data_IF_250103450645
#
_entry.id   IF_250103450645
#
_cell.length_a   1.000
_cell.length_b   1.000
_cell.length_c   1.000
_cell.angle_alpha   90.00
_cell.angle_beta   90.00
_cell.angle_gamma   90.00
#
_symmetry.space_group_name_H-M   'P 1'
#
loop_
_entity.id
_entity.type
_entity.pdbx_description
1 polymer ?
#
# COMPACT_ATOMS: atom_id res chain seq x y z
N UNK A 1 -16.61 16.00 -15.33
CA UNK A 1 -16.39 15.08 -14.45
C UNK A 1 -14.83 15.02 -13.94
N UNK A 2 -14.54 14.94 -12.63
CA UNK A 2 -12.95 14.61 -12.24
C UNK A 2 -12.57 13.38 -12.48
N UNK A 3 -13.57 11.96 -12.04
CA UNK A 3 -12.69 10.71 -12.81
C UNK A 3 -12.22 10.06 -13.79
N UNK A 4 -12.64 10.36 -15.32
CA UNK A 4 -11.98 10.68 -16.13
C UNK A 4 -11.31 11.37 -16.99
N UNK A 5 -11.03 12.34 -15.45
CA UNK A 5 -9.36 13.31 -15.99
C UNK A 5 -8.26 12.14 -16.02
N UNK A 6 -7.51 12.77 -16.50
CA UNK A 6 -5.63 12.17 -16.23
C UNK A 6 -5.42 12.77 -15.00
N UNK A 7 -4.57 12.65 -14.61
CA UNK A 7 -3.15 13.02 -13.56
C UNK A 7 -1.95 12.25 -13.38
N UNK A 8 -1.06 13.38 -13.05
CA UNK A 8 0.24 12.60 -12.82
C UNK A 8 0.73 12.10 -11.46
N UNK A 9 1.50 11.31 -11.74
CA UNK A 9 1.77 10.78 -10.50
C UNK A 9 3.33 9.78 -10.78
N UNK A 10 4.63 10.54 -9.99
CA UNK A 10 5.41 9.80 -9.92
C UNK A 10 6.37 10.21 -11.50
N UNK A 11 5.71 11.19 -12.38
CA UNK A 11 6.21 11.52 -13.20
C UNK A 11 5.76 11.33 -14.55
N UNK A 12 4.65 10.31 -14.36
CA UNK A 12 3.77 9.44 -15.23
C UNK A 12 2.06 10.24 -15.34
N UNK A 13 1.84 10.27 -16.30
CA UNK A 13 0.45 10.32 -16.65
C UNK A 13 -0.58 9.00 -16.81
N UNK A 14 -1.42 9.29 -15.70
CA UNK A 14 -2.70 8.10 -15.78
C UNK A 14 -3.60 8.49 -16.03
N UNK A 15 -4.51 7.83 -17.30
CA UNK A 15 -5.41 8.55 -17.84
C UNK A 15 -6.46 9.17 -17.25
N UNK A 16 -7.14 8.41 -15.98
CA UNK A 16 -8.16 8.33 -15.01
C UNK A 16 -7.77 8.69 -13.94
N UNK A 17 -8.33 8.65 -12.69
CA UNK A 17 -8.46 8.87 -11.85
C UNK A 17 -8.62 7.48 -10.59
N UNK A 18 -8.70 6.36 -11.02
CA UNK A 18 -9.01 5.15 -10.83
C UNK A 18 -7.94 4.10 -10.73
N UNK A 19 -7.60 3.81 -9.15
CA UNK A 19 -6.88 3.11 -8.93
C UNK A 19 -7.67 1.42 -8.23
N UNK A 20 -6.77 0.89 -8.80
CA UNK A 20 -7.29 -0.77 -7.98
C UNK A 20 -6.24 -0.95 -6.76
N UNK A 21 -6.05 -0.66 -5.80
CA UNK A 21 -5.53 -0.99 -4.64
C UNK A 21 -4.81 -2.14 -4.12
N UNK A 22 -3.97 -2.53 -3.67
CA UNK A 22 -3.42 -4.21 -3.45
C UNK A 22 -4.43 -5.29 -2.47
N UNK A 23 -4.74 -6.08 -3.22
CA UNK A 23 -5.87 -7.04 -2.60
C UNK A 23 -5.06 -8.10 -3.16
N UNK A 24 -5.06 -8.91 -1.76
CA UNK A 24 -4.42 -10.52 -1.61
C UNK A 24 -5.12 -11.26 -2.47
N UNK A 25 -4.57 -12.01 -3.87
CA UNK A 25 -4.95 -12.85 -4.40
C UNK A 25 -4.77 -14.35 -3.98
N UNK A 26 -3.93 -14.76 -3.07
CA UNK A 26 -3.67 -16.20 -2.34
C UNK A 26 -3.96 -17.28 -3.51
N UNK A 27 -2.63 -16.64 -4.95
CA UNK A 27 -2.78 -17.98 -5.65
C UNK A 27 -1.36 -18.42 -6.03
N UNK A 28 -0.28 -17.64 -5.43
CA UNK A 28 0.93 -17.83 -5.67
C UNK A 28 1.61 -18.92 -5.06
N UNK A 29 1.60 -20.24 -5.23
CA UNK A 29 2.55 -21.10 -4.87
C UNK A 29 3.83 -20.66 -4.79
N UNK A 30 4.35 -21.53 -3.42
CA UNK A 30 5.96 -20.95 -3.89
C UNK A 30 6.40 -19.86 -3.88
N UNK A 31 5.32 -18.78 -3.79
CA UNK A 31 5.76 -17.52 -4.11
C UNK A 31 5.89 -17.02 -5.15
N UNK A 32 5.71 -17.51 -6.37
CA UNK A 32 5.50 -17.22 -7.80
C UNK A 32 4.57 -16.81 -8.12
N UNK A 33 4.42 -16.13 -9.30
CA UNK A 33 3.73 -14.93 -10.18
C UNK A 33 3.36 -16.15 -11.24
N UNK A 34 2.42 -16.77 -11.13
CA UNK A 34 1.50 -17.14 -12.31
C UNK A 34 0.99 -16.83 -13.40
N UNK A 35 0.25 -17.38 -14.00
CA UNK A 35 -0.73 -16.62 -15.46
C UNK A 35 -1.79 -16.23 -14.74
N UNK A 36 -2.77 -17.26 -13.41
CA UNK A 36 -3.56 -16.60 -13.24
C UNK A 36 -3.74 -15.01 -12.61
N UNK A 37 -2.26 -15.46 -12.04
CA UNK A 37 -2.10 -13.82 -11.38
C UNK A 37 -2.22 -13.36 -12.25
N UNK A 38 -1.02 -13.00 -13.49
CA UNK A 38 -1.13 -12.28 -14.77
C UNK A 38 -2.51 -11.98 -15.05
N UNK A 39 -3.76 -12.98 -15.69
CA UNK A 39 -5.08 -12.94 -16.07
C UNK A 39 -5.59 -11.89 -15.33
N UNK A 40 -5.89 -11.64 -13.58
CA UNK A 40 -6.17 -11.12 -12.78
C UNK A 40 -6.19 -9.99 -12.94
N UNK A 41 -5.16 -9.37 -13.00
CA UNK A 41 -4.54 -7.97 -13.41
C UNK A 41 -4.81 -7.69 -14.73
N UNK A 42 -4.65 -8.10 -15.94
CA UNK A 42 -4.73 -7.89 -16.60
C UNK A 42 -6.53 -7.64 -17.13
N UNK A 43 -7.27 -8.62 -16.72
CA UNK A 43 -8.59 -7.93 -16.33
C UNK A 43 -9.06 -7.24 -16.85
N UNK A 44 -8.42 -6.41 -15.52
CA UNK A 44 -8.33 -5.28 -14.73
C UNK A 44 -8.00 -3.74 -15.54
N UNK A 45 -7.04 -4.30 -16.19
CA UNK A 45 -6.27 -2.85 -17.31
C UNK A 45 -7.01 -3.02 -18.42
N UNK A 46 -7.21 -3.96 -18.58
CA UNK A 46 -8.01 -3.96 -20.02
C UNK A 46 -9.64 -3.38 -19.81
N UNK A 47 -10.28 -2.93 -18.50
CA UNK A 47 -11.13 -2.83 -18.07
C UNK A 47 -11.18 -0.91 -17.94
N UNK A 48 -10.17 -0.59 -18.19
CA UNK A 48 -9.76 0.77 -18.02
C UNK A 48 -9.14 1.16 -17.34
N UNK A 49 -8.77 0.44 -15.88
CA UNK A 49 -7.91 0.80 -14.79
C UNK A 49 -6.90 1.97 -15.24
N UNK A 50 -6.59 3.13 -14.71
CA UNK A 50 -5.35 3.58 -14.62
C UNK A 50 -4.31 3.22 -14.18
N UNK A 51 -4.25 2.95 -12.86
CA UNK A 51 -2.95 2.54 -11.90
C UNK A 51 -3.68 1.20 -10.97
N UNK A 52 -2.91 0.14 -11.74
CA UNK A 52 -2.64 -0.87 -10.23
C UNK A 52 -1.75 -1.01 -9.35
N UNK A 53 -1.99 -1.14 -8.59
CA UNK A 53 -1.28 -1.42 -7.49
C UNK A 53 -1.26 -3.04 -7.54
N UNK A 54 -0.50 -4.34 -7.43
CA UNK A 54 -0.27 -5.40 -7.13
C UNK A 54 -0.37 -5.38 -5.89
N UNK A 55 -0.89 -7.14 -5.17
CA UNK A 55 -1.08 -7.37 -3.79
C UNK A 55 0.15 -7.18 -3.11
N UNK A 56 0.35 -7.29 -1.78
CA UNK A 56 1.31 -7.30 -1.17
C UNK A 56 2.43 -8.47 -1.56
N UNK A 57 3.30 -7.98 -2.29
CA UNK A 57 4.25 -9.01 -2.01
C UNK A 57 5.43 -9.09 -0.46
N UNK A 58 5.77 -10.40 0.12
CA UNK A 58 6.63 -10.44 1.21
C UNK A 58 8.41 -9.84 0.35
N UNK A 59 9.06 -9.38 1.26
CA UNK A 59 10.50 -8.96 1.34
C UNK A 59 11.39 -10.21 1.55
N UNK A 60 11.26 -10.52 2.42
CA UNK A 60 11.88 -11.90 3.10
C UNK A 60 10.72 -12.96 3.53
N UNK A 61 11.08 -14.23 3.94
CA UNK A 61 10.50 -15.35 3.95
C UNK A 61 9.75 -15.42 5.45
N UNK A 62 10.86 -14.40 6.30
CA UNK A 62 10.00 -14.11 7.89
C UNK A 62 9.21 -13.32 7.64
N UNK A 63 8.39 -12.03 7.09
CA UNK A 63 8.04 -11.72 6.81
C UNK A 63 6.50 -11.69 5.63
N UNK A 64 6.24 -12.90 5.69
CA UNK A 64 5.40 -14.02 4.77
C UNK A 64 4.00 -13.65 5.72
N UNK A 65 3.07 -12.97 5.10
CA UNK A 65 1.51 -13.06 5.79
C UNK A 65 1.24 -14.24 5.66
N UNK A 66 1.08 -14.94 4.47
CA UNK A 66 0.19 -16.54 4.13
C UNK A 66 1.23 -16.88 3.48
N UNK A 67 0.75 -18.57 3.65
CA UNK A 67 1.68 -19.28 2.35
C UNK A 67 1.48 -19.41 1.14
N UNK A 68 0.74 -18.52 0.40
CA UNK A 68 0.04 -18.53 -1.29
C UNK A 68 0.73 -16.93 -1.47
N UNK A 69 1.35 -16.12 -0.27
CA UNK A 69 1.54 -14.93 -1.15
C UNK A 69 2.82 -14.41 -1.89
N UNK A 70 2.67 -14.24 -2.71
CA UNK A 70 3.97 -13.45 -3.56
C UNK A 70 5.38 -13.18 -2.75
N UNK A 71 6.74 -13.71 -2.95
CA UNK A 71 7.58 -13.62 -2.85
C UNK A 71 8.78 -12.75 -3.27
N UNK A 72 8.95 -11.69 -3.13
CA UNK A 72 9.89 -10.72 -3.58
C UNK A 72 11.90 -10.97 -2.85
N UNK A 73 11.76 -12.28 -2.37
CA UNK A 73 12.55 -11.91 -1.35
C UNK A 73 14.11 -12.72 -2.39
N UNK A 74 13.68 -13.14 -3.40
CA UNK A 74 14.75 -14.19 -4.73
C UNK A 74 14.86 -13.55 -6.00
N UNK A 75 15.73 -13.85 -6.57
CA UNK A 75 15.79 -13.10 -8.20
C UNK A 75 14.46 -13.73 -8.90
N UNK A 76 14.33 -14.72 -8.41
CA UNK A 76 13.08 -15.96 -9.90
C UNK A 76 11.77 -15.22 -9.70
N UNK A 77 11.63 -14.18 -8.57
CA UNK A 77 10.56 -13.24 -8.67
C UNK A 77 10.57 -12.50 -10.21
N UNK A 78 11.91 -11.87 -10.91
CA UNK A 78 11.96 -10.93 -12.10
C UNK A 78 11.03 -11.30 -12.64
N UNK A 79 11.11 -12.69 -13.39
CA UNK A 79 10.84 -13.27 -14.77
C UNK A 79 8.96 -13.21 -14.21
N UNK A 80 8.58 -13.49 -13.06
CA UNK A 80 6.61 -13.45 -13.10
C UNK A 80 6.13 -12.26 -12.87
N UNK A 81 7.67 -10.93 -11.95
CA UNK A 81 6.70 -9.52 -12.35
C UNK A 81 7.04 -9.18 -13.58
N UNK A 82 8.22 -9.25 -14.41
CA UNK A 82 8.43 -9.01 -16.25
C UNK A 82 6.93 -9.30 -16.73
N UNK A 83 6.20 -11.06 -16.65
CA UNK A 83 5.49 -11.15 -16.89
C UNK A 83 3.97 -10.11 -16.52
N UNK A 84 4.01 -10.09 -15.82
CA UNK A 84 2.28 -9.05 -15.30
C UNK A 84 2.91 -7.60 -15.64
N UNK A 85 3.93 -7.12 -15.44
CA UNK A 85 3.69 -5.55 -16.02
C UNK A 85 3.83 -5.87 -17.62
N UNK A 86 4.28 -6.43 -18.39
CA UNK A 86 3.41 -6.92 -19.78
C UNK A 86 1.73 -6.91 -20.22
N UNK A 87 1.63 -7.92 -18.86
CA UNK A 87 0.33 -8.36 -19.22
C UNK A 87 -0.60 -7.09 -18.75
N UNK A 88 0.13 -5.63 -18.07
CA UNK A 88 -0.93 -4.74 -17.33
C UNK A 88 -0.52 -3.40 -18.28
N UNK A 89 0.76 -3.45 -18.85
CA UNK A 89 1.35 -2.50 -19.92
C UNK A 89 0.38 -2.41 -21.23
N UNK A 90 0.04 -3.45 -21.62
CA UNK A 90 -0.81 -4.14 -22.74
C UNK A 90 -1.64 -3.71 -23.04
N UNK A 91 -2.13 -3.34 -22.12
CA UNK A 91 -3.65 -2.50 -21.65
C UNK A 91 -3.76 -1.37 -21.36
N UNK A 92 -2.69 -0.18 -21.17
CA UNK A 92 -2.07 1.12 -21.10
C UNK A 92 -2.51 1.35 -19.96
N UNK A 93 -2.41 0.36 -18.67
CA UNK A 93 -2.50 0.89 -17.23
C UNK A 93 -1.37 0.91 -16.64
N UNK A 94 -0.88 1.70 -15.57
CA UNK A 94 0.30 1.54 -15.29
C UNK A 94 0.51 0.56 -13.86
N UNK A 95 1.63 0.24 -13.80
CA UNK A 95 2.00 -1.43 -12.44
C UNK A 95 2.75 -0.65 -11.15
N UNK A 96 2.09 -0.54 -10.33
CA UNK A 96 3.40 -0.95 -9.14
C UNK A 96 3.04 -1.27 -8.12
N UNK A 97 3.93 -2.07 -7.43
CA UNK A 97 4.11 -3.48 -6.66
C UNK A 97 4.27 -2.91 -5.24
N UNK A 98 2.94 -3.82 -4.07
CA UNK A 98 3.17 -3.42 -2.69
C UNK A 98 4.22 -4.24 -2.21
N UNK A 99 5.73 -3.63 -1.81
CA UNK A 99 6.23 -4.66 -1.02
C UNK A 99 5.69 -4.46 0.66
N UNK A 100 6.12 -5.61 1.11
CA UNK A 100 5.91 -5.92 2.72
C UNK A 100 6.82 -6.31 3.35
N UNK A 101 6.49 -6.30 5.13
CA UNK A 101 6.81 -7.58 5.78
C UNK A 101 5.50 -7.25 6.85
N UNK A 102 4.77 -8.48 6.99
CA UNK A 102 4.44 -8.59 8.51
C UNK A 102 4.39 -8.55 9.12
N UNK A 103 5.59 -8.42 9.90
CA UNK A 103 5.83 -8.65 11.24
C UNK A 103 5.32 -9.32 12.19
N UNK A 104 5.07 -9.08 13.26
CA UNK A 104 3.78 -9.25 14.28
C UNK A 104 2.48 -9.53 13.55
N UNK A 105 1.63 -9.65 12.23
CA UNK A 105 0.58 -9.89 11.79
C UNK A 105 0.84 -11.32 11.41
N UNK A 106 1.77 -12.03 10.88
CA UNK A 106 2.56 -13.21 10.75
C UNK A 106 2.10 -14.38 11.82
N UNK A 107 3.03 -15.49 11.68
CA UNK A 107 2.67 -16.20 12.49
C UNK A 107 3.39 -17.19 12.17
N UNK A 108 4.22 -17.93 13.31
CA UNK A 108 5.79 -18.84 12.80
C UNK A 108 4.80 -20.13 12.40
N UNK A 109 4.04 -20.47 12.32
CA UNK A 109 3.05 -21.58 11.93
C UNK A 109 3.48 -21.61 10.24
N UNK A 110 2.85 -20.24 9.57
CA UNK A 110 3.67 -19.67 8.56
C UNK A 110 4.52 -19.53 8.06
N UNK A 111 5.39 -18.90 9.05
CA UNK A 111 6.95 -18.36 8.56
C UNK A 111 7.72 -19.65 8.57
N UNK A 112 7.68 -20.49 9.92
CA UNK A 112 8.53 -21.55 10.44
C UNK A 112 9.64 -20.52 11.29
N UNK A 113 9.51 -19.28 11.72
CA UNK A 113 10.26 -18.38 12.02
C UNK A 113 9.76 -17.13 13.34
N UNK A 114 10.62 -17.05 14.31
CA UNK A 114 9.66 -16.45 15.04
C UNK A 114 9.48 -15.34 14.89
N UNK A 115 8.42 -14.50 15.23
CA UNK A 115 7.57 -13.09 14.39
C UNK A 115 8.33 -11.85 15.11
N UNK A 116 8.15 -10.88 14.72
CA UNK A 116 9.06 -10.09 14.56
C UNK A 116 8.18 -8.58 15.17
N UNK A 117 8.85 -7.13 15.77
CA UNK A 117 7.97 -6.30 15.31
C UNK A 117 8.81 -5.18 16.41
N UNK A 118 8.61 -4.00 15.90
CA UNK A 118 9.18 -2.65 17.01
C UNK A 118 9.64 -3.40 18.39
N UNK A 119 9.08 -3.95 18.77
CA UNK A 119 8.74 -4.40 20.30
C UNK A 119 8.06 -5.48 20.51
N UNK A 120 8.38 -6.45 22.03
CA UNK A 120 8.11 -7.61 22.54
C UNK A 120 6.51 -7.19 23.09
N UNK A 121 5.74 -6.85 22.17
CA UNK A 121 4.15 -5.95 22.51
C UNK A 121 2.63 -6.75 21.92
N UNK A 122 2.28 -7.68 22.18
CA UNK A 122 1.13 -8.63 21.77
C UNK A 122 0.31 -7.52 20.26
N UNK A 123 0.28 -7.87 19.31
CA UNK A 123 -0.19 -7.49 18.20
C UNK A 123 -2.31 -7.07 18.82
N UNK A 124 -2.46 -6.07 18.71
CA UNK A 124 -3.43 -4.94 19.42
C UNK A 124 -5.37 -5.80 19.24
N UNK A 125 -5.01 -6.15 17.67
CA UNK A 125 -6.09 -6.82 16.85
C UNK A 125 -6.22 -8.31 16.54
N UNK A 126 -4.97 -8.92 16.73
CA UNK A 126 -4.63 -9.96 16.72
C UNK A 126 -4.75 -11.10 17.98
N UNK A 127 -5.46 -11.87 17.96
CA UNK A 127 -5.98 -12.99 19.15
C UNK A 127 -5.04 -14.42 19.81
N UNK A 128 -4.33 -14.76 20.22
CA UNK A 128 -3.92 -15.81 19.90
C UNK A 128 -2.21 -16.56 19.70
N UNK A 129 -1.86 -14.79 19.19
CA UNK A 129 -0.47 -14.89 18.34
C UNK A 129 0.51 -15.33 19.64
N UNK A 130 1.96 -15.51 19.35
CA UNK A 130 2.86 -15.48 19.83
C UNK A 130 3.09 -14.21 20.39
N UNK A 131 3.89 -13.46 21.40
CA UNK A 131 4.29 -12.27 21.40
C UNK A 131 5.40 -12.17 20.68
N UNK A 132 5.76 -11.16 19.33
CA UNK A 132 7.02 -11.29 18.80
C UNK A 132 8.45 -10.57 19.39
N UNK A 133 8.86 -10.97 19.06
CA UNK A 133 10.52 -10.34 19.40
C UNK A 133 10.55 -9.28 19.05
N UNK A 134 11.35 -8.18 19.43
CA UNK A 134 11.89 -6.94 19.12
C UNK A 134 13.19 -7.05 18.60
N UNK A 135 12.86 -6.57 17.18
CA UNK A 135 13.99 -6.22 16.38
C UNK A 135 14.99 -5.24 17.12
N UNK A 136 16.75 -5.77 17.22
CA UNK A 136 17.80 -5.21 16.67
C UNK A 136 17.70 -4.03 16.05
N UNK A 137 18.46 -3.29 16.19
CA UNK A 137 19.11 -1.79 15.30
C UNK A 137 19.77 -2.42 14.10
N UNK A 138 20.69 -3.55 13.70
CA UNK A 138 21.21 -4.52 13.04
C UNK A 138 20.16 -4.95 12.14
N UNK A 139 19.49 -5.86 13.06
CA UNK A 139 17.97 -6.70 12.20
C UNK A 139 17.14 -5.40 11.46
N UNK A 140 17.04 -4.26 11.93
CA UNK A 140 16.53 -2.96 11.25
C UNK A 140 17.05 -2.78 9.78
N UNK A 141 18.55 -2.40 9.86
CA UNK A 141 19.01 -2.01 8.77
C UNK A 141 18.87 -3.30 7.80
N UNK A 142 19.02 -4.68 8.07
CA UNK A 142 19.21 -5.26 7.30
C UNK A 142 17.83 -5.91 6.56
N UNK A 143 16.91 -5.37 7.34
CA UNK A 143 15.19 -5.19 6.63
C UNK A 143 15.02 -4.03 5.49
N UNK A 144 15.60 -3.10 5.79
CA UNK A 144 15.83 -1.93 4.64
C UNK A 144 16.48 -2.64 3.71
N UNK A 145 17.63 -3.19 3.60
CA UNK A 145 18.47 -3.54 2.63
C UNK A 145 17.39 -4.81 2.09
N UNK A 146 16.85 -5.71 2.79
CA UNK A 146 15.37 -6.41 2.02
C UNK A 146 14.67 -5.92 0.66
N UNK A 147 14.12 -4.57 1.54
CA UNK A 147 13.29 -3.61 0.86
C UNK A 147 13.49 -3.07 -0.38
N UNK A 148 14.60 -3.07 -0.27
CA UNK A 148 15.51 -2.49 -1.04
C UNK A 148 16.18 -2.68 -2.44
N UNK A 149 16.57 -4.36 -1.99
CA UNK A 149 16.68 -5.91 -3.00
C UNK A 149 15.29 -6.14 -3.85
N UNK A 150 13.94 -5.90 -2.81
CA UNK A 150 12.72 -6.20 -3.67
C UNK A 150 12.82 -4.52 -4.66
N UNK A 151 12.88 -3.22 -4.11
CA UNK A 151 12.41 -2.90 -5.24
C UNK A 151 13.37 -2.56 -6.13
N UNK A 152 14.34 -3.08 -6.31
CA UNK A 152 15.20 -3.23 -7.69
C UNK A 152 14.86 -4.53 -8.37
N UNK A 153 14.09 -5.57 -7.35
CA UNK A 153 13.63 -6.65 -8.49
C UNK A 153 12.00 -5.73 -9.58
N UNK A 154 11.40 -5.21 -8.75
CA UNK A 154 10.85 -4.52 -9.31
C UNK A 154 10.91 -3.73 -10.61
N UNK A 155 12.15 -2.73 -9.96
CA UNK A 155 12.94 -2.17 -11.47
C UNK A 155 13.07 -2.69 -12.25
N UNK A 156 13.85 -3.81 -12.10
CA UNK A 156 14.66 -4.29 -13.24
C UNK A 156 13.55 -5.20 -14.21
N UNK A 157 12.45 -5.75 -13.53
CA UNK A 157 10.83 -6.52 -13.93
C UNK A 157 10.24 -5.61 -15.45
N UNK A 158 10.72 -4.28 -14.90
CA UNK A 158 10.16 -3.24 -16.09
C UNK A 158 8.96 -2.73 -15.03
N UNK A 159 8.79 -2.95 -14.00
CA UNK A 159 7.25 -2.38 -13.12
C UNK A 159 7.52 -0.79 -12.98
N UNK A 160 6.38 0.12 -13.06
CA UNK A 160 6.52 1.47 -13.37
C UNK A 160 6.59 2.21 -11.37
N UNK A 161 6.71 1.15 -10.53
CA UNK A 161 7.13 1.82 -9.33
C UNK A 161 6.71 0.98 -8.09
N UNK A 162 7.06 1.32 -6.78
CA UNK A 162 7.39 0.25 -5.74
C UNK A 162 6.00 1.43 -4.80
N UNK A 163 4.96 0.33 -4.00
CA UNK A 163 4.35 1.42 -3.14
C UNK A 163 5.02 -0.02 -1.38
N UNK A 164 5.50 1.37 -0.62
CA UNK A 164 6.03 0.77 0.77
C UNK A 164 4.87 0.44 1.49
N UNK A 165 4.48 -0.60 1.94
CA UNK A 165 3.26 -0.87 2.74
C UNK A 165 3.75 -1.02 4.29
N UNK A 166 3.27 0.36 4.97
CA UNK A 166 3.23 1.08 6.11
C UNK A 166 1.67 1.10 7.05
N UNK A 167 0.99 0.27 6.46
CA UNK A 167 -0.49 0.54 7.17
C UNK A 167 -0.66 -1.22 7.75
N UNK A 168 -2.11 -0.98 8.50
CA UNK A 168 -3.00 -2.08 8.82
C UNK A 168 -2.00 -3.33 9.66
N UNK A 169 -1.04 -2.26 10.39
CA UNK A 169 -0.33 -3.19 11.51
C UNK A 169 0.48 -4.05 11.05
N UNK A 170 1.22 -4.04 9.67
CA UNK A 170 2.39 -4.79 9.05
C UNK A 170 3.69 -4.15 10.21
N UNK A 171 4.58 -4.72 9.76
CA UNK A 171 5.79 -4.24 10.25
C UNK A 171 6.04 -2.99 10.25
N UNK A 172 5.91 -1.89 9.34
CA UNK A 172 6.28 -0.67 8.73
C UNK A 172 5.29 0.01 9.64
N UNK A 173 4.30 -0.35 10.02
CA UNK A 173 3.03 0.74 10.43
C UNK A 173 3.63 0.39 12.40
N UNK A 174 3.58 -1.18 12.71
CA UNK A 174 4.03 -1.32 13.43
C UNK A 174 5.20 -0.56 14.26
N UNK A 175 5.83 0.04 13.77
CA UNK A 175 7.07 1.00 14.00
C UNK A 175 6.47 2.36 14.49
N UNK A 176 5.23 2.92 13.30
CA UNK A 176 5.05 3.75 13.11
C UNK A 176 3.62 3.99 14.07
N UNK A 177 2.87 2.94 14.63
CA UNK A 177 2.20 2.89 16.13
C UNK A 177 2.85 2.69 17.05
N UNK A 178 1.63 4.05 18.15
CA UNK A 178 3.06 3.79 19.37
C UNK A 178 1.87 2.52 20.51
N UNK A 179 1.01 2.03 19.77
CA UNK A 179 1.13 0.77 20.40
C UNK A 179 1.09 -0.01 20.37
N UNK A 180 2.61 0.01 19.37
CA UNK A 180 3.00 -1.83 19.31
C UNK A 180 4.23 -1.34 19.48
N UNK A 181 5.26 0.22 19.01
CA UNK A 181 6.50 0.88 19.44
C UNK A 181 6.54 1.11 20.76
N UNK A 182 7.11 0.62 21.22
CA UNK A 182 7.66 1.56 22.92
C UNK A 182 9.27 1.11 22.95
N UNK A 183 9.93 1.28 22.05
CA UNK A 183 11.13 1.69 22.03
C UNK A 183 11.94 2.77 22.57
N UNK A 184 12.63 2.42 23.48
CA UNK A 184 13.40 3.94 23.90
C UNK A 184 15.18 4.48 23.07
N UNK A 185 15.15 3.46 22.05
CA UNK A 185 16.25 4.06 20.87
C UNK A 185 15.86 5.36 19.60
N UNK A 186 16.74 5.56 18.70
CA UNK A 186 16.31 5.92 17.83
C UNK A 186 14.86 5.97 16.95
N UNK A 187 14.69 4.81 16.90
CA UNK A 187 13.53 4.05 16.04
C UNK A 187 12.33 4.28 17.20
N UNK A 188 12.47 4.89 18.40
CA UNK A 188 11.20 5.46 19.43
C UNK A 188 10.42 5.93 19.14
N UNK A 189 9.46 6.25 20.28
CA UNK A 189 8.13 7.05 20.26
C UNK A 189 8.40 8.66 20.61
N UNK A 190 9.55 8.94 20.86
CA UNK A 190 9.46 10.51 21.37
C UNK A 190 8.94 11.52 20.25
N UNK A 191 9.15 11.24 18.70
CA UNK A 191 8.12 11.67 17.53
C UNK A 191 7.39 11.19 16.73
N UNK A 192 6.89 12.04 16.18
CA UNK A 192 6.59 11.24 14.90
C UNK A 192 7.81 10.84 13.89
N UNK A 193 8.76 11.58 13.67
CA UNK A 193 9.49 11.51 13.12
C UNK A 193 10.53 10.33 13.49
N UNK A 194 10.71 10.00 14.90
CA UNK A 194 11.35 8.85 15.17
C UNK A 194 10.62 7.66 15.24
N UNK A 195 9.31 7.68 14.91
CA UNK A 195 8.88 6.65 14.87
C UNK A 195 8.45 6.28 13.59
N UNK A 196 8.87 7.05 12.25
CA UNK A 196 8.85 6.88 11.01
C UNK A 196 10.27 6.49 10.17
N UNK A 197 10.88 6.35 11.36
CA UNK A 197 12.82 6.32 11.39
C UNK A 197 12.59 5.01 10.00
N UNK A 198 12.49 4.13 10.53
CA UNK A 198 12.80 3.16 9.61
C UNK A 198 12.38 3.07 8.45
N UNK A 199 10.75 3.70 8.42
CA UNK A 199 10.48 3.49 7.10
C UNK A 199 10.97 5.00 6.16
N UNK A 200 11.72 5.83 6.79
CA UNK A 200 12.34 7.06 5.72
C UNK A 200 13.91 6.39 5.27
N UNK A 201 14.33 5.31 6.19
CA UNK A 201 15.51 4.74 5.88
C UNK A 201 15.52 3.93 5.23
N UNK A 202 14.51 3.19 4.94
CA UNK A 202 13.70 2.56 4.06
C UNK A 202 13.36 2.98 2.66
N UNK A 203 13.08 4.43 2.57
CA UNK A 203 12.65 4.70 1.28
C UNK A 203 14.30 5.29 0.76
N UNK A 204 14.81 5.18 1.71
CA UNK A 204 16.18 6.04 0.88
C UNK A 204 17.17 5.04 0.78
N UNK A 205 17.36 3.97 1.51
CA UNK A 205 17.84 2.47 1.18
C UNK A 205 17.35 2.31 -0.83
N UNK A 206 15.61 1.72 -0.64
CA UNK A 206 15.09 1.98 -1.69
C UNK A 206 15.59 2.80 -3.16
N UNK A 207 15.47 3.76 -2.31
CA UNK A 207 15.92 5.16 -3.37
C UNK A 207 17.13 4.72 -4.05
N UNK A 208 18.82 4.37 -3.39
CA UNK A 208 19.79 4.07 -3.66
C UNK A 208 19.95 2.62 -4.42
N UNK A 209 18.94 1.57 -4.00
CA UNK A 209 19.22 0.72 -4.83
C UNK A 209 18.46 0.63 -6.34
N UNK A 210 17.22 1.19 -6.26
CA UNK A 210 16.39 1.43 -7.64
C UNK A 210 16.18 2.77 -8.58
N UNK A 211 17.11 3.55 -8.04
CA UNK A 211 17.61 4.38 -9.02
C UNK A 211 16.18 5.77 -8.39
N UNK A 212 15.95 5.99 -10.01
CA UNK A 212 14.04 6.99 -10.30
C UNK A 212 13.18 6.35 -9.68
N UNK A 213 13.00 4.78 -9.68
CA UNK A 213 12.03 4.21 -9.11
C UNK A 213 11.01 4.82 -8.63
N UNK A 214 10.11 5.24 -9.17
CA UNK A 214 8.92 6.00 -8.18
C UNK A 214 8.15 5.26 -6.75
N UNK A 215 8.74 6.17 -5.48
CA UNK A 215 7.95 5.30 -4.34
C UNK A 215 7.00 5.96 -4.23
N UNK A 216 5.63 5.08 -4.09
CA UNK A 216 4.75 5.25 -2.91
C UNK A 216 4.98 4.81 -1.81
N UNK A 217 3.83 5.42 -1.27
CA UNK A 217 3.45 4.91 0.69
C UNK A 217 2.40 4.40 0.83
N UNK A 218 2.02 3.27 1.25
CA UNK A 218 0.38 3.12 2.05
C UNK A 218 0.78 3.45 3.21
N UNK A 219 -0.47 4.71 3.78
CA UNK A 219 0.23 4.71 5.61
C UNK A 219 -0.91 4.55 5.92
N UNK A 220 -0.75 4.02 6.78
CA UNK A 220 -2.01 3.49 8.10
C UNK A 220 -1.46 4.66 9.27
N UNK A 221 -2.07 5.67 8.83
CA UNK A 221 -1.53 7.51 9.09
C UNK A 221 -2.89 7.42 10.72
N UNK A 222 -3.68 7.12 10.76
CA UNK A 222 -4.53 6.47 12.39
C UNK A 222 -4.97 5.08 12.92
N UNK A 223 -4.53 5.21 13.65
CA UNK A 223 -4.95 4.03 14.13
C UNK A 223 -6.66 3.24 14.61
N UNK A 224 -7.01 4.62 14.91
CA UNK A 224 -8.79 4.91 15.67
C UNK A 224 -8.84 3.62 16.55
N UNK A 225 -7.61 3.56 17.26
CA UNK A 225 -8.02 2.91 18.77
C UNK A 225 -7.50 3.92 19.84
N UNK A 226 -7.86 3.73 21.25
CA UNK A 226 -7.02 4.67 22.10
C UNK A 226 -5.88 4.18 22.14
N UNK A 227 -5.11 5.57 22.38
CA UNK A 227 -3.74 5.47 22.44
C UNK A 227 -2.83 5.94 21.08
N UNK A 228 -3.43 4.99 20.14
CA UNK A 228 -2.98 4.92 18.49
C UNK A 228 -2.19 6.21 18.04
N UNK A 229 -1.90 5.96 16.66
CA UNK A 229 -1.52 7.29 16.18
C UNK A 229 -2.66 8.36 15.48
N UNK A 230 -2.96 9.67 15.71
CA UNK A 230 -4.02 10.30 15.12
C UNK A 230 -3.74 10.73 13.41
N UNK A 231 -5.20 11.31 13.01
CA UNK A 231 -4.93 12.25 11.80
C UNK A 231 -3.55 13.31 12.02
N UNK A 232 -3.10 13.85 13.43
CA UNK A 232 -2.34 14.53 13.45
C UNK A 232 -1.38 14.20 12.97
N UNK A 233 -1.21 13.29 13.09
CA UNK A 233 0.51 12.53 13.79
C UNK A 233 0.61 12.26 11.66
N UNK A 234 -0.29 11.22 11.12
CA UNK A 234 -0.79 10.97 9.92
C UNK A 234 -0.34 12.44 8.81
N UNK A 235 -0.76 13.99 9.33
CA UNK A 235 -0.40 14.98 8.46
C UNK A 235 1.18 15.01 8.62
N UNK A 236 1.58 15.23 9.67
CA UNK A 236 3.24 15.19 10.03
C UNK A 236 3.96 14.33 9.37
N UNK A 237 3.72 12.99 8.83
CA UNK A 237 4.15 11.91 8.87
C UNK A 237 4.17 12.62 6.86
N UNK A 238 3.17 12.74 6.36
CA UNK A 238 3.02 12.66 5.22
C UNK A 238 4.37 13.77 4.46
N UNK A 239 3.95 14.86 5.22
CA UNK A 239 5.15 16.06 4.87
C UNK A 239 6.48 15.54 4.94
N UNK A 240 6.51 14.69 6.14
CA UNK A 240 8.36 13.92 6.00
C UNK A 240 8.28 12.65 5.10
N UNK A 241 7.38 12.33 4.41
CA UNK A 241 7.13 11.23 3.42
C UNK A 241 7.89 12.05 1.96
N UNK A 242 6.62 13.08 2.01
CA UNK A 242 6.81 13.74 0.74
C UNK A 242 8.23 14.54 0.53
N UNK A 243 8.64 15.18 2.23
CA UNK A 243 10.30 15.69 1.54
C UNK A 243 11.26 14.54 1.81
N UNK A 244 10.98 13.32 1.50
CA UNK A 244 12.02 12.07 1.49
C UNK A 244 11.59 11.40 0.00
N UNK A 245 11.11 11.66 -0.76
CA UNK A 245 10.58 12.05 -2.34
C UNK A 245 9.82 10.63 -2.69
N UNK A 246 8.38 10.51 -1.56
CA UNK A 246 7.29 10.09 -2.19
C UNK A 246 6.52 10.46 -3.09
N UNK A 247 6.30 9.79 -3.86
CA UNK A 247 5.73 10.66 -5.43
C UNK A 247 4.01 10.53 -4.99
N UNK A 248 3.55 9.47 -4.23
CA UNK A 248 2.08 9.25 -3.97
C UNK A 248 2.17 8.68 -2.25
N UNK A 249 1.07 9.12 -1.80
CA UNK A 249 0.11 8.57 -0.42
C UNK A 249 -1.21 8.05 -0.72
N UNK A 250 -1.37 6.75 -0.35
CA UNK A 250 -2.23 5.73 -0.37
C UNK A 250 -2.65 5.59 1.25
N UNK A 251 -3.91 6.16 0.98
CA UNK A 251 -4.26 6.32 3.06
C UNK A 251 -5.45 5.52 2.89
N UNK A 252 -4.54 4.87 4.45
CA UNK A 252 -5.38 3.87 4.88
C UNK A 252 -5.79 3.19 6.44
N UNK A 253 -5.90 2.33 6.95
CA UNK A 253 -5.93 2.15 8.64
C UNK A 253 -4.68 1.94 9.06
N UNK A 254 -4.52 2.23 10.11
CA UNK A 254 -3.21 1.46 10.88
C UNK A 254 -3.59 0.33 11.19
N UNK A 255 -3.41 0.39 12.28
CA UNK A 255 -3.90 -0.70 13.55
C UNK A 255 -5.12 -1.13 13.70
N UNK A 256 -6.58 -0.45 12.93
CA UNK A 256 -7.80 -0.56 12.48
C UNK A 256 -7.69 -1.59 11.76
N UNK A 257 -6.72 -1.98 11.01
CA UNK A 257 -6.80 -2.56 9.41
C UNK A 257 -7.54 -2.14 8.47
N UNK A 258 -7.72 -2.53 7.50
CA UNK A 258 -8.42 -1.90 6.35
C UNK A 258 -10.27 -1.97 6.23
N UNK A 259 -10.52 -2.10 7.44
CA UNK A 259 -11.99 -1.79 7.82
C UNK A 259 -11.71 -1.08 9.00
N UNK A 260 -12.27 0.43 8.94
CA UNK A 260 -12.75 1.24 10.17
C UNK A 260 -14.11 0.37 10.94
N UNK A 261 -14.05 -0.11 12.39
CA UNK A 261 -15.21 -0.32 12.94
C UNK A 261 -16.42 1.02 12.65
N UNK A 262 -17.54 0.44 12.78
CA UNK A 262 -18.59 1.67 12.45
C UNK A 262 -18.60 2.05 11.49
N UNK A 263 -17.84 1.72 10.48
CA UNK A 263 -17.75 3.20 9.28
C UNK A 263 -18.36 1.86 8.10
N UNK A 264 -19.48 2.68 7.03
CA UNK A 264 -19.82 1.99 5.98
C UNK A 264 -19.65 2.80 4.62
N UNK A 265 -19.81 3.93 4.68
CA UNK A 265 -19.90 4.90 3.75
C UNK A 265 -18.43 4.92 2.75
N UNK A 266 -18.99 5.55 1.66
CA UNK A 266 -17.76 5.64 0.76
C UNK A 266 -17.08 6.26 0.69
N UNK A 267 -15.34 6.05 1.05
CA UNK A 267 -14.36 6.34 1.68
C UNK A 267 -14.52 6.80 3.16
N UNK A 268 -14.61 5.74 4.12
CA UNK A 268 -14.41 5.89 5.19
C UNK A 268 -13.37 6.38 5.81
N UNK A 269 -12.32 6.38 5.27
CA UNK A 269 -10.93 6.81 5.69
C UNK A 269 -10.61 8.18 5.05
N UNK A 270 -11.75 8.80 4.26
CA UNK A 270 -11.59 10.55 3.77
C UNK A 270 -11.60 11.59 4.63
N UNK A 271 -11.60 11.32 6.08
CA UNK A 271 -11.50 12.10 6.94
C UNK A 271 -9.92 12.34 7.11
N UNK A 272 -9.20 10.89 7.12
CA UNK A 272 -8.02 11.20 7.23
C UNK A 272 -7.16 11.73 6.14
N UNK A 273 -7.85 10.91 4.47
CA UNK A 273 -7.25 11.26 3.17
C UNK A 273 -7.01 13.09 3.17
N UNK A 274 -8.65 13.48 3.09
CA UNK A 274 -8.45 15.02 2.92
C UNK A 274 -7.79 15.95 3.75
N UNK A 275 -7.42 15.61 5.09
CA UNK A 275 -6.28 16.29 6.11
C UNK A 275 -4.93 16.51 5.43
N UNK A 276 -4.02 14.62 4.56
CA UNK A 276 -3.26 14.54 4.77
C UNK A 276 -3.06 15.45 3.13
N UNK A 277 -4.64 15.12 2.54
CA UNK A 277 -3.95 16.14 1.11
C UNK A 277 -4.15 17.41 1.15
N UNK A 278 -4.28 17.88 2.41
CA UNK A 278 -4.47 19.69 2.50
C UNK A 278 -2.96 20.26 3.52
N UNK A 279 -1.93 19.24 3.45
CA UNK A 279 -0.87 19.49 4.01
C UNK A 279 0.16 19.20 3.09
N UNK A 280 0.05 18.30 1.98
CA UNK A 280 1.23 17.73 0.75
C UNK A 280 0.59 18.37 -0.26
N UNK A 281 1.37 18.55 -1.63
CA UNK A 281 1.86 18.75 -3.03
C UNK A 281 1.45 17.84 -3.71
N UNK A 282 1.94 15.89 -3.40
CA UNK A 282 1.97 14.95 -4.13
C UNK A 282 0.24 14.79 -4.05
N UNK A 283 0.01 13.79 -4.97
CA UNK A 283 -1.13 13.16 -4.70
C UNK A 283 -1.51 12.24 -3.55
N UNK A 284 -2.75 12.23 -3.17
CA UNK A 284 -3.19 11.51 -2.16
C UNK A 284 -4.53 10.26 -2.98
N UNK A 285 -4.06 9.57 -2.49
CA UNK A 285 -5.08 8.30 -2.57
C UNK A 285 -6.44 7.87 -1.35
N UNK A 286 -7.55 8.23 -1.65
CA UNK A 286 -8.52 7.77 -0.93
C UNK A 286 -9.00 6.35 -0.95
N UNK A 287 -8.95 5.55 0.21
CA UNK A 287 -9.79 3.58 0.08
C UNK A 287 -10.75 3.96 0.83
N UNK A 288 -11.43 3.04 0.54
CA UNK A 288 -12.34 2.31 1.86
C UNK A 288 -13.73 2.61 1.04
N UNK A 289 -14.51 1.30 0.98
CA UNK A 289 -16.11 1.66 0.74
C UNK A 289 -16.77 2.22 -0.37
N UNK A 290 -15.77 2.68 -1.10
CA UNK A 290 -16.53 2.68 -2.57
C UNK A 290 -16.73 1.87 -3.72
N UNK A 291 -17.91 1.92 -4.01
CA UNK A 291 -18.57 0.56 -5.07
C UNK A 291 -19.63 1.38 -5.98
N UNK A 292 -19.26 2.77 -6.29
CA UNK A 292 -19.96 3.42 -8.17
C UNK A 292 -19.18 4.18 -7.90
N UNK A 293 -19.24 4.71 -9.52
CA UNK A 293 -18.88 5.89 -9.60
C UNK A 293 -19.23 6.96 -9.36
N UNK A 294 -20.20 7.32 -8.82
CA UNK A 294 -20.74 8.67 -8.46
C UNK A 294 -20.45 8.96 -7.02
N UNK A 295 -20.21 7.84 -6.25
CA UNK A 295 -19.48 8.18 -4.94
C UNK A 295 -18.14 8.43 -5.75
N UNK A 296 -16.95 7.65 -6.22
CA UNK A 296 -15.95 8.01 -6.37
C UNK A 296 -15.97 9.41 -7.01
N UNK A 297 -16.52 10.11 -8.07
CA UNK A 297 -16.68 11.52 -8.62
C UNK A 297 -16.71 12.14 -7.12
N UNK A 298 -18.11 12.21 -5.87
CA UNK A 298 -17.87 13.12 -4.99
C UNK A 298 -17.19 12.51 -4.28
N UNK A 299 -16.48 12.03 -3.78
CA UNK A 299 -15.03 11.35 -3.07
C UNK A 299 -13.73 12.67 -3.44
N UNK A 300 -13.34 12.82 -4.98
CA UNK A 300 -12.83 13.90 -5.99
C UNK A 300 -13.15 15.05 -5.57
N UNK A 301 -14.84 15.19 -5.81
CA UNK A 301 -15.19 16.71 -5.77
C UNK A 301 -14.85 17.44 -4.33
N UNK A 302 -15.44 16.43 -3.46
CA UNK A 302 -15.55 16.90 -2.03
C UNK A 302 -14.06 17.15 -1.21
N UNK A 303 -12.62 16.77 -2.21
CA UNK A 303 -11.19 16.92 -2.13
C UNK A 303 -10.91 15.59 -0.95
N UNK A 304 -11.55 14.75 -0.82
CA UNK A 304 -11.43 13.64 0.01
C UNK A 304 -9.76 13.10 -0.40
N UNK A 305 -9.44 12.92 -1.87
CA UNK A 305 -8.04 12.12 -2.90
C UNK A 305 -7.64 13.16 -3.68
N UNK A 306 -6.88 13.25 -4.52
CA UNK A 306 -6.69 12.75 -6.27
C UNK A 306 -6.59 11.64 -7.43
N UNK A 307 -6.74 10.59 -6.35
CA UNK A 307 -6.93 9.11 -6.87
C UNK A 307 -8.07 8.55 -6.14
N UNK A 308 -8.87 7.96 -6.45
CA UNK A 308 -9.55 6.97 -5.77
C UNK A 308 -9.31 5.44 -6.04
N UNK A 309 -9.00 4.52 -4.68
CA UNK A 309 -8.84 3.42 -4.74
C UNK A 309 -10.40 2.35 -4.47
N UNK A 310 -10.50 1.50 -5.70
CA UNK A 310 -11.64 1.00 -5.45
C UNK A 310 -11.43 -0.85 -5.31
N UNK A 311 -11.08 -1.05 -4.20
CA UNK A 311 -10.62 -2.84 -3.81
C UNK A 311 -12.39 -3.86 -4.07
N UNK A 312 -13.07 -4.35 -3.15
CA UNK A 312 -13.50 -5.39 -3.25
C UNK A 312 -14.93 -5.24 -4.39
N UNK A 313 -15.47 -4.11 -4.96
CA UNK A 313 -16.11 -3.92 -6.42
C UNK A 313 -15.44 -4.40 -7.10
N UNK A 314 -14.06 -4.18 -7.54
CA UNK A 314 -13.26 -4.23 -8.68
C UNK A 314 -13.21 -6.09 -8.58
N UNK A 315 -12.78 -6.52 -7.19
CA UNK A 315 -12.78 -8.23 -6.85
C UNK A 315 -14.09 -9.28 -7.64
N UNK A 316 -15.50 -8.43 -7.42
CA UNK A 316 -16.32 -8.80 -7.50
C UNK A 316 -16.94 -8.23 -8.85
N UNK A 317 -16.12 -7.52 -9.37
CA UNK A 317 -16.48 -7.32 -10.93
C UNK A 317 -15.15 -6.77 -11.83
N UNK A 318 -14.46 -7.60 -12.82
CA UNK A 318 -13.40 -7.37 -13.49
C UNK A 318 -13.57 -5.86 -13.84
N UNK A 319 -14.48 -5.65 -14.68
CA UNK A 319 -14.90 -4.57 -15.71
C UNK A 319 -15.43 -3.20 -15.07
N UNK A 320 -15.09 -3.29 -13.75
CA UNK A 320 -15.73 -2.59 -12.90
C UNK A 320 -15.82 -0.78 -13.77
N UNK A 321 -14.57 -0.90 -13.77
CA UNK A 321 -14.22 0.76 -14.21
C UNK A 321 -14.89 0.80 -15.58
N UNK A 322 -14.82 0.23 -16.94
CA UNK A 322 -15.27 0.28 -18.34
C UNK A 322 -16.87 0.78 -18.00
N UNK A 323 -17.80 -0.01 -16.90
CA UNK A 323 -19.04 0.47 -16.39
C UNK A 323 -18.64 1.98 -15.91
N UNK A 324 -18.24 1.49 -14.75
CA UNK A 324 -18.09 3.30 -13.88
C UNK A 324 -17.62 4.61 -15.22
N UNK A 325 -16.97 4.32 -16.09
CA UNK A 325 -16.90 5.49 -16.74
C UNK A 325 -17.85 5.63 -17.68
N UNK A 326 -18.35 4.62 -17.95
CA UNK A 326 -20.01 4.40 -19.14
C UNK A 326 -20.93 5.45 -18.33
N UNK A 327 -20.96 4.86 -17.16
CA UNK A 327 -21.93 5.50 -16.35
C UNK A 327 -21.68 6.85 -15.98
N UNK A 328 -20.23 7.39 -15.73
CA UNK A 328 -20.58 8.88 -15.78
C UNK A 328 -20.76 9.87 -16.99
N UNK A 329 -20.37 8.84 -18.12
CA UNK A 329 -20.60 9.60 -19.92
C UNK A 329 -22.44 9.91 -19.62
N UNK A 330 -22.78 8.85 -19.20
CA UNK A 330 -24.16 8.65 -19.39
C UNK A 330 -25.23 10.04 -18.77
N UNK A 331 -24.62 9.94 -17.27
CA UNK A 331 -25.21 11.12 -16.21
C UNK A 331 -24.62 12.48 -16.80
N UNK A 332 -23.47 12.67 -17.37
CA UNK A 332 -23.06 14.12 -18.18
C UNK A 332 -24.37 14.40 -19.23
N UNK A 333 -24.60 12.76 -20.22
CA UNK A 333 -25.86 13.22 -21.60
C UNK A 333 -26.98 13.97 -21.04
N UNK A 334 -27.64 13.42 -19.82
CA UNK A 334 -28.61 13.33 -18.92
C UNK A 334 -28.85 14.90 -18.42
N UNK A 335 -27.74 15.55 -17.82
CA UNK A 335 -27.59 16.55 -16.99
C UNK A 335 -27.48 18.08 -17.78
#
# INVERSE_FOLDING_TARGET
MLLDTPITVGGMTLRNRIAMPPMATHRSPDGLIGDDICAHYRARAEAGTALIIAEHCCVAAQGRASADQISLAGEDAVPGLSRLAGAVHGAGARLFVQISHAGSQTDSQVTGMETVSASAVPHPRVKGRAVPRALTVSEIHELEMLFADAARRVREAGCDGVELHSAHGYLLNQFFSPLTNVRDDEYGCASVEDRLRFLLETMAAVRCAAGDLPIAVRLGGCDYLEGGSSIGDAVQAARLLEAAGACMLDMSGGMCFYSRPGHTEPGWFSDLSAAVKKAVSIPVMTTGGVKTAAEAEELLRSGAGDIIGVGRAMLGRADWTRHALASLKKMEEEA
#
